data_IF_133131530904
#
_entry.id   IF_133131530904
#
_cell.length_a   1.000
_cell.length_b   1.000
_cell.length_c   1.000
_cell.angle_alpha   90.00
_cell.angle_beta   90.00
_cell.angle_gamma   90.00
#
_symmetry.space_group_name_H-M   'P 1'
#
loop_
_entity.id
_entity.type
_entity.pdbx_description
1 polymer ?
#
# COMPACT_ATOMS: atom_id res chain seq x y z
N UNK A 1 12.90 34.58 18.30
CA UNK A 1 13.46 33.39 18.80
C UNK A 1 12.58 32.60 19.42
N UNK A 2 12.33 31.27 18.76
CA UNK A 2 10.93 30.24 19.32
C UNK A 2 11.56 29.40 20.17
N UNK A 3 10.92 28.98 21.23
CA UNK A 3 10.48 27.57 21.52
C UNK A 3 9.82 27.33 22.66
N UNK A 4 8.78 26.29 23.20
CA UNK A 4 8.31 25.40 23.85
C UNK A 4 6.70 26.12 23.69
N UNK A 5 5.77 25.39 24.16
CA UNK A 5 4.50 25.57 23.97
C UNK A 5 4.51 23.64 23.85
N UNK A 6 4.59 23.27 24.95
CA UNK A 6 4.32 21.72 25.22
C UNK A 6 2.94 21.77 25.57
N UNK A 7 1.76 20.99 24.99
CA UNK A 7 0.22 20.62 25.53
C UNK A 7 0.43 19.15 24.82
N UNK A 8 1.08 18.78 26.29
CA UNK A 8 -0.19 17.41 26.27
C UNK A 8 -1.79 17.78 27.24
N UNK A 9 -3.00 17.16 26.36
CA UNK A 9 -3.89 16.94 27.32
C UNK A 9 -4.70 16.39 26.21
N UNK A 10 -5.77 15.38 26.58
CA UNK A 10 -6.78 14.91 26.19
C UNK A 10 -7.24 13.52 25.92
N UNK A 11 -7.21 13.17 26.98
CA UNK A 11 -7.71 11.36 27.38
C UNK A 11 -9.23 12.03 26.47
N UNK A 12 -9.50 10.90 25.99
CA UNK A 12 -10.88 10.38 25.31
C UNK A 12 -11.39 8.85 25.98
N UNK A 13 -12.18 9.08 26.61
CA UNK A 13 -13.02 7.62 27.38
C UNK A 13 -13.50 6.73 26.60
N UNK A 14 -13.14 5.52 25.96
CA UNK A 14 -13.97 4.48 25.79
C UNK A 14 -15.16 4.67 26.09
N UNK A 15 -15.91 5.07 25.40
CA UNK A 15 -18.05 4.75 25.39
C UNK A 15 -17.85 3.65 24.88
N UNK A 16 -18.55 2.46 24.93
CA UNK A 16 -19.06 1.79 24.73
C UNK A 16 -20.20 1.90 23.98
N UNK A 17 -20.67 2.53 22.79
CA UNK A 17 -21.91 3.10 22.22
C UNK A 17 -22.39 1.52 22.22
N UNK A 18 -23.40 0.96 22.29
CA UNK A 18 -24.15 0.06 22.01
C UNK A 18 -24.59 0.58 20.74
N UNK A 19 -24.94 -0.31 19.71
CA UNK A 19 -25.60 -0.06 18.44
C UNK A 19 -26.84 0.84 18.69
N UNK A 20 -27.25 2.14 18.70
CA UNK A 20 -28.14 2.38 18.36
C UNK A 20 -28.89 2.30 17.32
N UNK A 21 -30.28 1.34 17.10
CA UNK A 21 -31.07 1.49 16.20
C UNK A 21 -31.86 2.85 15.98
N UNK A 22 -31.36 3.66 15.70
CA UNK A 22 -31.86 4.96 15.55
C UNK A 22 -33.22 4.90 14.32
N UNK A 23 -34.66 4.62 14.47
CA UNK A 23 -35.35 4.66 13.52
C UNK A 23 -35.09 6.16 12.71
N UNK A 24 -35.53 6.20 11.37
CA UNK A 24 -35.25 6.85 10.61
C UNK A 24 -36.48 7.91 11.18
N UNK A 25 -36.28 9.45 10.76
CA UNK A 25 -37.18 10.58 11.36
C UNK A 25 -38.14 10.48 9.55
N UNK A 26 -39.18 10.75 9.59
CA UNK A 26 -39.77 10.50 8.16
C UNK A 26 -39.25 11.87 7.69
N UNK A 27 -38.54 11.54 6.45
CA UNK A 27 -38.25 12.68 5.45
C UNK A 27 -39.41 13.10 4.54
N UNK A 28 -40.26 14.07 4.61
CA UNK A 28 -41.64 14.95 4.14
C UNK A 28 -41.60 14.81 2.53
N UNK A 29 -40.72 13.87 1.39
CA UNK A 29 -40.34 14.16 0.42
C UNK A 29 -40.02 12.69 -0.52
N UNK A 30 -41.62 11.85 -1.08
CA UNK A 30 -40.95 11.08 -1.18
C UNK A 30 -40.19 10.14 -2.14
N UNK A 31 -39.20 9.94 -1.86
CA UNK A 31 -37.91 8.88 -2.21
C UNK A 31 -38.39 7.67 -1.35
N UNK A 32 -37.51 6.31 -1.66
CA UNK A 32 -37.77 5.30 -0.75
C UNK A 32 -36.47 5.51 -0.10
N UNK A 33 -36.58 5.35 1.24
CA UNK A 33 -35.71 6.01 2.08
C UNK A 33 -34.75 5.10 2.44
N UNK A 34 -33.55 5.31 1.58
CA UNK A 34 -32.15 4.27 1.63
C UNK A 34 -31.69 4.39 3.01
N UNK A 35 -31.68 3.34 3.94
CA UNK A 35 -31.59 2.74 5.02
C UNK A 35 -29.99 3.12 5.87
N UNK A 36 -29.70 4.03 6.07
CA UNK A 36 -28.29 4.33 6.69
C UNK A 36 -27.99 3.83 7.62
N UNK A 37 -27.41 2.72 7.42
CA UNK A 37 -26.14 2.01 9.00
C UNK A 37 -25.33 2.72 9.29
N UNK A 38 -25.38 2.44 11.02
CA UNK A 38 -24.06 3.50 11.47
C UNK A 38 -23.91 2.56 12.54
N UNK A 39 -22.39 1.80 12.04
CA UNK A 39 -21.58 0.74 13.14
C UNK A 39 -20.30 1.46 13.43
N UNK A 40 -20.75 2.51 14.40
CA UNK A 40 -19.78 3.15 15.41
C UNK A 40 -18.38 4.07 14.44
N UNK A 41 -18.40 4.04 13.84
CA UNK A 41 -17.18 4.55 12.75
C UNK A 41 -17.58 4.60 11.49
N UNK A 42 -17.93 3.72 10.93
CA UNK A 42 -18.66 3.92 9.21
C UNK A 42 -20.17 3.91 9.53
N UNK A 43 -20.45 4.75 8.26
CA UNK A 43 -21.63 4.81 7.57
C UNK A 43 -21.71 4.35 6.19
N UNK A 44 -23.02 3.00 6.17
CA UNK A 44 -22.81 2.55 4.62
C UNK A 44 -25.01 2.59 4.49
N UNK A 45 -24.88 3.15 2.81
CA UNK A 45 -26.41 3.31 2.46
C UNK A 45 -26.44 1.69 2.32
N UNK A 46 -27.34 1.21 2.87
CA UNK A 46 -28.02 -0.36 2.32
C UNK A 46 -28.79 -0.07 1.07
N UNK A 47 -28.71 -0.64 -0.26
CA UNK A 47 -29.67 -0.48 -1.27
C UNK A 47 -30.83 -1.44 -0.59
N UNK A 48 -31.88 -0.88 -0.72
CA UNK A 48 -33.48 -1.36 -0.38
C UNK A 48 -33.06 -2.55 -1.72
N UNK A 49 -34.17 -3.52 -1.26
CA UNK A 49 -34.21 -4.82 -1.90
C UNK A 49 -34.94 -4.44 -3.33
N UNK A 50 -36.05 -3.62 -2.81
CA UNK A 50 -37.01 -3.35 -4.40
C UNK A 50 -36.05 -2.76 -5.48
N UNK A 51 -34.54 -1.68 -4.92
CA UNK A 51 -34.10 -0.94 -5.73
C UNK A 51 -32.37 -2.12 -5.94
N UNK A 52 -32.50 -3.24 -5.46
CA UNK A 52 -31.03 -4.15 -5.70
C UNK A 52 -31.86 -4.60 -6.79
N UNK A 53 -33.67 -5.15 -6.74
CA UNK A 53 -33.98 -6.40 -7.89
C UNK A 53 -34.21 -4.99 -8.98
N UNK A 54 -34.33 -4.05 -8.76
CA UNK A 54 -34.68 -2.87 -10.53
C UNK A 54 -33.22 -3.07 -10.57
N UNK A 55 -32.13 -2.89 -10.01
CA UNK A 55 -30.88 -2.83 -11.03
C UNK A 55 -30.34 -3.89 -11.79
N UNK A 56 -30.64 -4.84 -10.78
CA UNK A 56 -30.34 -6.65 -11.45
C UNK A 56 -31.03 -6.65 -12.62
N UNK A 57 -32.44 -5.96 -12.84
CA UNK A 57 -33.47 -5.90 -14.03
C UNK A 57 -33.02 -5.38 -14.86
N UNK A 58 -32.01 -3.84 -14.54
CA UNK A 58 -31.55 -3.28 -15.60
C UNK A 58 -30.25 -3.99 -16.17
N UNK A 59 -29.47 -4.12 -14.87
CA UNK A 59 -28.19 -4.86 -15.57
C UNK A 59 -28.10 -6.18 -16.44
N UNK A 60 -29.52 -6.88 -16.29
CA UNK A 60 -29.67 -8.01 -17.51
C UNK A 60 -30.27 -7.46 -18.89
N UNK A 61 -30.85 -6.65 -18.49
CA UNK A 61 -31.19 -5.78 -20.35
C UNK A 61 -29.64 -5.30 -21.02
N UNK A 62 -28.65 -4.82 -20.31
CA UNK A 62 -27.74 -4.58 -20.94
C UNK A 62 -26.75 -5.40 -21.59
N UNK A 63 -26.10 -5.00 -22.90
CA UNK A 63 -25.06 -5.52 -23.81
C UNK A 63 -24.03 -5.87 -23.03
N UNK A 64 -23.28 -7.27 -23.39
CA UNK A 64 -22.27 -7.39 -22.59
C UNK A 64 -21.05 -6.33 -22.54
N UNK A 65 -20.62 -5.76 -23.73
CA UNK A 65 -19.96 -4.51 -24.11
C UNK A 65 -20.84 -3.54 -23.09
N UNK A 66 -21.78 -2.81 -23.00
CA UNK A 66 -22.08 -1.70 -21.59
C UNK A 66 -21.94 -2.55 -20.78
N UNK A 67 -22.37 -3.64 -20.13
CA UNK A 67 -21.64 -3.54 -18.93
C UNK A 67 -20.67 -3.41 -18.78
N UNK A 68 -19.34 -3.93 -19.58
CA UNK A 68 -18.30 -3.34 -19.38
C UNK A 68 -18.08 -2.34 -19.11
N UNK A 69 -18.17 -1.39 -20.00
CA UNK A 69 -18.52 0.15 -20.37
C UNK A 69 -18.61 0.62 -18.58
N UNK A 70 -19.95 0.03 -18.03
CA UNK A 70 -20.08 1.16 -16.92
C UNK A 70 -19.14 -0.16 -15.76
N UNK A 71 -18.47 -0.84 -15.74
CA UNK A 71 -18.13 -1.78 -14.89
C UNK A 71 -16.88 -0.72 -14.88
N UNK A 72 -15.93 -0.51 -15.71
CA UNK A 72 -14.64 0.91 -15.71
C UNK A 72 -15.04 2.12 -15.68
N UNK A 73 -16.17 2.51 -15.71
CA UNK A 73 -16.56 3.30 -14.94
C UNK A 73 -16.57 3.72 -13.71
N UNK A 74 -17.50 2.76 -13.04
CA UNK A 74 -17.60 2.17 -11.83
C UNK A 74 -16.08 2.07 -10.76
N UNK A 75 -15.12 1.67 -11.66
CA UNK A 75 -13.42 1.16 -11.08
C UNK A 75 -13.42 2.53 -10.99
N UNK A 76 -13.14 3.34 -12.32
CA UNK A 76 -12.90 4.95 -11.98
C UNK A 76 -13.31 5.79 -10.65
N UNK A 77 -14.69 5.78 -10.62
CA UNK A 77 -15.03 6.59 -9.26
C UNK A 77 -14.42 6.03 -8.20
N UNK A 78 -14.61 4.53 -8.04
CA UNK A 78 -14.01 4.00 -6.51
C UNK A 78 -12.42 4.24 -6.38
N UNK A 79 -11.85 4.19 -7.59
CA UNK A 79 -10.39 4.99 -7.56
C UNK A 79 -10.55 6.76 -6.98
N UNK A 80 -10.92 7.03 -7.75
CA UNK A 80 -11.27 8.57 -7.10
C UNK A 80 -12.08 8.68 -5.64
N UNK A 81 -12.51 8.16 -5.38
CA UNK A 81 -13.32 8.19 -3.85
C UNK A 81 -12.02 7.62 -2.70
N UNK A 82 -11.54 6.49 -3.30
CA UNK A 82 -10.29 6.37 -2.34
C UNK A 82 -9.32 7.16 -2.40
N UNK A 83 -8.92 8.00 -3.67
CA UNK A 83 -7.55 8.92 -3.37
C UNK A 83 -8.27 10.23 -2.96
N UNK A 84 -9.72 10.41 -2.71
CA UNK A 84 -10.14 11.40 -1.62
C UNK A 84 -10.40 11.22 -0.43
N UNK A 85 -10.84 9.86 0.36
CA UNK A 85 -10.51 9.33 1.25
C UNK A 85 -8.97 9.52 1.83
N UNK A 86 -8.18 8.96 1.29
CA UNK A 86 -6.46 9.03 1.48
C UNK A 86 -5.69 10.53 1.63
N UNK A 87 -6.21 11.54 1.06
CA UNK A 87 -5.92 13.35 1.32
C UNK A 87 -6.86 13.27 2.30
N UNK A 88 -7.93 13.04 2.58
CA UNK A 88 -8.87 13.46 3.70
C UNK A 88 -8.06 13.13 5.26
N UNK A 89 -7.87 11.52 5.17
CA UNK A 89 -7.69 10.96 6.08
C UNK A 89 -6.06 10.82 6.30
N UNK A 90 -5.11 12.11 5.50
CA UNK A 90 -3.85 12.67 5.96
C UNK A 90 -2.72 11.01 5.20
N UNK A 91 -3.50 10.39 4.84
CA UNK A 91 -2.47 9.23 4.90
C UNK A 91 -1.52 9.00 3.65
N UNK A 92 -2.24 9.81 2.49
CA UNK A 92 -1.38 9.99 1.42
C UNK A 92 -0.35 10.61 1.30
N UNK A 93 -0.29 11.87 2.81
CA UNK A 93 0.99 12.58 2.92
C UNK A 93 2.07 11.84 3.44
N UNK A 94 1.78 10.80 4.49
CA UNK A 94 2.92 9.15 4.38
C UNK A 94 3.49 8.64 3.78
N UNK A 95 5.12 8.29 3.54
CA UNK A 95 5.44 7.59 3.19
C UNK A 95 4.72 5.94 2.82
N UNK A 96 4.48 5.68 3.66
CA UNK A 96 3.90 4.31 3.47
C UNK A 96 2.31 4.38 2.81
N UNK A 97 1.53 5.43 3.49
CA UNK A 97 0.27 5.80 2.48
C UNK A 97 0.60 6.03 0.86
N UNK A 98 1.75 7.20 1.09
CA UNK A 98 1.95 6.89 -0.98
C UNK A 98 2.65 5.88 -1.49
N UNK A 99 3.15 4.74 -0.86
CA UNK A 99 3.67 3.94 -1.62
C UNK A 99 2.87 2.47 -2.12
N UNK A 100 1.40 2.21 -0.51
CA UNK A 100 0.32 1.99 -0.78
C UNK A 100 -0.71 2.46 -1.72
N UNK A 101 -0.64 3.54 -1.83
CA UNK A 101 -1.46 4.02 -3.39
C UNK A 101 -1.23 3.85 -4.35
N UNK A 102 0.35 4.09 -4.41
CA UNK A 102 1.36 3.67 -5.85
C UNK A 102 0.79 2.17 -5.76
N UNK A 103 0.80 1.40 -5.35
CA UNK A 103 1.05 -0.15 -5.51
C UNK A 103 -0.69 0.03 -5.96
N UNK A 104 -1.31 0.24 -5.63
CA UNK A 104 -3.06 0.03 -5.94
C UNK A 104 -3.27 0.33 -7.27
N UNK A 105 -2.60 2.10 -7.43
CA UNK A 105 -3.13 2.29 -8.87
C UNK A 105 -2.26 2.39 -9.78
N UNK A 106 -1.47 1.91 -9.63
CA UNK A 106 -0.54 1.64 -11.17
C UNK A 106 0.33 -0.04 -10.33
N UNK A 107 -0.05 -0.67 -9.92
CA UNK A 107 -0.45 -2.14 -9.64
C UNK A 107 0.86 -2.49 -10.43
N UNK A 108 0.78 -3.64 -11.62
CA UNK A 108 1.82 -4.16 -12.13
C UNK A 108 3.08 -3.27 -12.56
N UNK A 109 2.73 -2.08 -13.08
CA UNK A 109 3.92 -1.10 -13.45
C UNK A 109 4.70 -0.63 -12.48
N UNK A 110 4.36 -0.51 -11.39
CA UNK A 110 4.67 -0.27 -10.06
C UNK A 110 5.64 -1.68 -9.37
N UNK A 111 5.24 -2.84 -9.72
CA UNK A 111 6.01 -3.90 -8.97
C UNK A 111 7.34 -3.97 -10.05
N UNK A 112 7.21 -4.19 -11.48
CA UNK A 112 8.50 -4.13 -12.31
C UNK A 112 9.79 -2.94 -11.93
N UNK A 113 9.18 -1.89 -11.60
CA UNK A 113 9.40 -0.81 -11.57
C UNK A 113 10.06 -1.28 -9.82
N UNK A 114 9.73 -1.63 -9.08
CA UNK A 114 10.26 -1.93 -7.89
C UNK A 114 11.13 -3.22 -7.41
N UNK A 115 11.09 -4.21 -8.80
CA UNK A 115 11.99 -5.11 -8.61
C UNK A 115 13.38 -4.74 -9.72
N UNK A 116 13.25 -3.96 -10.59
CA UNK A 116 13.95 -3.24 -11.01
C UNK A 116 15.23 -2.17 -10.55
N UNK A 117 14.69 -1.49 -9.41
CA UNK A 117 15.46 -1.21 -8.36
C UNK A 117 16.14 -2.19 -7.24
N UNK A 118 15.30 -2.84 -6.98
CA UNK A 118 15.73 -3.96 -6.03
C UNK A 118 16.60 -4.53 -6.99
N UNK A 119 16.78 -5.27 -8.29
CA UNK A 119 18.03 -5.81 -8.79
C UNK A 119 19.75 -4.57 -9.00
N UNK A 120 18.72 -3.33 -9.64
CA UNK A 120 19.77 -2.50 -9.61
C UNK A 120 20.71 -2.50 -7.86
N UNK A 121 20.11 -2.47 -7.36
CA UNK A 121 20.65 -2.21 -6.04
C UNK A 121 21.67 -3.27 -5.60
N UNK A 122 20.97 -4.87 -5.78
CA UNK A 122 21.19 -6.12 -5.48
C UNK A 122 22.99 -6.10 -6.27
N UNK A 123 22.92 -6.00 -7.69
CA UNK A 123 24.05 -5.76 -8.60
C UNK A 123 25.04 -4.56 -8.01
N UNK A 124 24.74 -3.81 -7.51
CA UNK A 124 25.55 -2.72 -7.12
C UNK A 124 26.08 -2.97 -6.25
N UNK A 125 25.45 -3.43 -5.08
CA UNK A 125 26.06 -4.24 -3.74
C UNK A 125 27.35 -5.38 -4.09
N UNK A 126 26.87 -6.33 -5.17
CA UNK A 126 27.77 -7.22 -5.62
C UNK A 126 28.91 -6.70 -6.09
N UNK A 127 29.03 -5.63 -7.27
CA UNK A 127 30.11 -5.27 -7.58
C UNK A 127 30.60 -4.21 -6.63
N UNK A 128 30.61 -3.28 -5.12
CA UNK A 128 30.65 -2.83 -4.62
C UNK A 128 31.42 -3.90 -3.59
N UNK A 129 30.92 -5.34 -3.47
CA UNK A 129 31.74 -5.81 -2.00
C UNK A 129 32.99 -6.40 -3.40
N UNK A 130 32.64 -6.51 -4.83
CA UNK A 130 34.09 -7.31 -5.28
C UNK A 130 35.47 -6.06 -5.49
N UNK A 131 34.76 -5.07 -5.21
CA UNK A 131 35.52 -3.85 -5.99
C UNK A 131 36.19 -3.15 -4.13
N UNK A 132 35.75 -3.59 -3.20
CA UNK A 132 36.00 -3.01 -2.03
C UNK A 132 36.83 -4.40 -1.14
N UNK A 133 37.24 -5.61 -2.37
CA UNK A 133 37.17 -7.08 -1.54
C UNK A 133 37.14 -7.38 -0.64
N UNK A 134 35.25 -7.15 0.28
CA UNK A 134 35.07 -7.15 1.45
C UNK A 134 35.30 -9.29 1.91
N UNK A 135 35.92 -9.23 2.64
CA UNK A 135 35.85 -10.48 2.91
C UNK A 135 34.55 -11.13 3.63
N UNK A 136 33.51 -11.93 2.89
CA UNK A 136 32.54 -12.48 3.46
C UNK A 136 32.80 -13.61 4.32
N UNK A 137 33.80 -14.61 4.35
CA UNK A 137 34.25 -15.46 5.26
C UNK A 137 34.92 -15.28 6.87
N UNK A 138 35.85 -13.82 6.44
CA UNK A 138 35.78 -13.22 7.30
C UNK A 138 34.79 -12.88 8.38
N UNK A 139 34.08 -11.91 7.80
CA UNK A 139 32.39 -11.22 8.86
C UNK A 139 31.81 -12.68 9.08
N UNK A 140 31.63 -14.09 8.53
CA UNK A 140 30.89 -15.30 8.68
C UNK A 140 31.71 -15.78 9.98
N UNK A 141 32.46 -15.93 10.45
CA UNK A 141 33.75 -16.14 11.25
C UNK A 141 33.24 -15.73 12.64
N UNK A 142 33.45 -14.43 12.42
CA UNK A 142 32.91 -13.36 13.94
C UNK A 142 31.24 -13.56 13.93
N UNK A 143 30.81 -13.80 12.59
CA UNK A 143 29.25 -13.98 13.26
C UNK A 143 29.28 -15.62 14.15
N UNK A 144 30.06 -16.50 13.55
CA UNK A 144 30.21 -17.98 14.26
C UNK A 144 30.96 -17.88 15.65
N UNK A 145 31.57 -16.79 15.69
CA UNK A 145 32.31 -16.70 17.17
C UNK A 145 31.33 -16.03 17.94
N UNK A 146 29.99 -15.19 17.85
CA UNK A 146 29.32 -15.01 18.52
C UNK A 146 27.97 -15.47 18.89
N UNK A 147 27.77 -16.63 17.77
CA UNK A 147 26.54 -17.64 17.80
C UNK A 147 26.57 -18.89 18.07
N UNK A 148 27.87 -19.15 18.10
CA UNK A 148 28.29 -20.76 18.36
C UNK A 148 28.37 -21.87 17.27
N UNK A 149 27.79 -21.35 16.01
CA UNK A 149 27.60 -22.31 15.03
C UNK A 149 28.76 -22.00 13.93
N UNK A 150 28.73 -23.29 13.23
CA UNK A 150 30.54 -23.65 12.57
C UNK A 150 30.18 -23.25 10.97
N UNK A 151 29.18 -22.26 10.79
CA UNK A 151 28.94 -22.30 9.50
C UNK A 151 30.08 -21.52 8.38
N UNK A 152 31.02 -20.91 8.62
CA UNK A 152 32.06 -20.84 7.98
C UNK A 152 33.11 -21.78 7.01
N UNK A 153 32.67 -22.77 7.91
CA UNK A 153 33.80 -24.21 7.15
C UNK A 153 32.79 -25.00 6.67
N UNK A 154 31.49 -24.83 6.68
CA UNK A 154 30.68 -25.44 5.61
C UNK A 154 30.04 -24.61 4.99
N UNK A 155 29.90 -23.35 4.58
CA UNK A 155 29.62 -22.34 3.42
C UNK A 155 30.67 -22.34 2.15
N UNK A 156 30.54 -22.70 1.14
CA UNK A 156 31.59 -22.49 0.24
C UNK A 156 31.19 -20.02 0.08
N UNK A 157 32.79 -20.54 -0.43
CA UNK A 157 33.17 -18.73 -0.36
C UNK A 157 32.14 -18.21 -1.44
N UNK A 158 31.80 -18.21 -2.21
CA UNK A 158 30.78 -17.56 -3.28
C UNK A 158 29.76 -17.05 -2.72
N UNK A 159 29.19 -18.64 -2.02
CA UNK A 159 27.41 -18.35 -1.80
C UNK A 159 27.62 -17.66 -0.26
N UNK A 160 29.13 -17.50 0.38
CA UNK A 160 29.40 -16.81 1.58
C UNK A 160 28.77 -14.95 1.34
N UNK A 161 29.58 -14.47 -0.07
CA UNK A 161 29.80 -13.90 -0.95
C UNK A 161 28.32 -12.86 -1.35
N UNK A 162 27.47 -13.98 -1.72
CA UNK A 162 25.89 -13.67 -2.38
C UNK A 162 25.33 -13.40 -1.05
N UNK A 163 24.89 -14.27 -0.32
CA UNK A 163 24.37 -14.28 0.79
C UNK A 163 24.59 -12.93 1.74
N UNK A 164 25.84 -12.18 1.90
CA UNK A 164 26.14 -10.96 2.61
C UNK A 164 25.90 -10.04 1.83
N UNK A 165 25.96 -9.76 -0.02
CA UNK A 165 25.67 -9.15 -0.91
C UNK A 165 23.96 -8.88 -0.15
N UNK A 166 23.43 -9.78 -0.19
CA UNK A 166 22.07 -10.17 -0.12
C UNK A 166 21.32 -9.28 1.17
N UNK A 167 21.81 -9.71 2.53
CA UNK A 167 21.94 -8.90 3.42
C UNK A 167 22.39 -7.65 3.46
N UNK A 168 23.30 -6.99 2.85
CA UNK A 168 23.46 -5.51 2.71
C UNK A 168 22.72 -4.99 1.89
N UNK A 169 21.83 -5.89 0.70
CA UNK A 169 20.88 -4.99 -0.06
C UNK A 169 19.73 -5.42 1.03
N UNK A 170 19.25 -6.04 1.66
CA UNK A 170 17.88 -6.13 2.39
C UNK A 170 18.39 -4.40 3.68
N UNK A 171 19.63 -4.41 4.43
CA UNK A 171 20.14 -3.34 4.84
C UNK A 171 19.99 -1.65 4.32
N UNK A 172 19.93 -2.09 2.78
CA UNK A 172 19.49 -0.65 1.99
C UNK A 172 18.01 -0.85 1.79
N UNK A 173 17.07 -1.57 2.21
CA UNK A 173 15.67 -1.40 2.34
C UNK A 173 14.71 -0.02 2.24
N UNK A 174 15.22 0.24 3.65
CA UNK A 174 14.62 1.86 4.20
C UNK A 174 15.31 3.14 3.90
N UNK A 175 15.98 2.76 2.72
CA UNK A 175 16.27 4.30 1.65
C UNK A 175 15.82 3.48 0.44
N UNK A 176 15.48 2.03 -0.02
CA UNK A 176 15.20 2.30 -1.41
C UNK A 176 13.74 2.57 -1.63
N UNK A 177 12.61 2.27 -0.38
CA UNK A 177 11.44 2.41 -0.60
C UNK A 177 11.12 3.62 -0.73
N UNK A 178 11.85 4.99 -0.01
CA UNK A 178 11.50 6.79 -0.31
C UNK A 178 11.89 6.31 -2.19
N UNK A 179 13.19 6.28 -2.41
CA UNK A 179 13.34 6.45 -3.82
C UNK A 179 12.11 6.06 -4.74
N UNK A 180 11.49 4.62 -4.22
CA UNK A 180 10.90 4.31 -5.32
C UNK A 180 9.46 4.99 -5.21
N UNK A 181 9.02 5.37 -4.28
CA UNK A 181 8.09 5.99 -4.24
C UNK A 181 8.16 7.51 -5.10
N UNK A 182 9.30 8.14 -4.67
CA UNK A 182 9.45 9.40 -5.61
C UNK A 182 9.58 9.07 -6.83
N UNK A 183 9.56 7.96 -7.39
CA UNK A 183 10.55 7.66 -8.61
C UNK A 183 9.47 6.95 -9.88
N UNK A 184 8.64 6.23 -9.15
CA UNK A 184 7.69 5.27 -9.22
C UNK A 184 6.48 6.17 -10.62
N UNK A 185 6.16 7.63 -10.08
CA UNK A 185 5.59 8.53 -10.91
C UNK A 185 5.62 8.83 -12.18
N UNK A 186 6.92 9.30 -12.58
CA UNK A 186 7.47 9.26 -13.93
C UNK A 186 7.31 8.44 -14.21
N UNK A 187 8.22 7.33 -14.18
CA UNK A 187 9.00 6.59 -14.95
C UNK A 187 7.62 5.40 -15.36
N UNK A 188 6.20 5.06 -14.56
CA UNK A 188 5.32 4.41 -15.16
C UNK A 188 4.58 5.05 -16.21
N UNK A 189 4.45 6.52 -15.37
CA UNK A 189 3.70 7.36 -16.68
C UNK A 189 4.17 7.35 -17.91
N UNK A 190 5.79 7.24 -17.94
CA UNK A 190 6.89 6.92 -19.71
C UNK A 190 6.60 5.38 -19.97
N UNK A 191 6.52 4.66 -19.36
CA UNK A 191 6.18 3.38 -19.46
C UNK A 191 5.30 3.16 -19.71
N UNK A 192 3.83 3.39 -19.61
CA UNK A 192 2.38 3.27 -19.91
C UNK A 192 2.30 4.10 -21.46
N UNK A 193 2.87 5.60 -21.42
CA UNK A 193 3.01 6.49 -22.52
C UNK A 193 3.23 5.11 -23.95
N UNK A 194 4.31 4.72 -24.05
CA UNK A 194 4.91 3.78 -24.80
C UNK A 194 4.38 2.83 -25.05
N UNK A 195 3.03 1.86 -24.93
CA UNK A 195 2.06 0.94 -25.31
C UNK A 195 0.61 1.67 -25.21
#
# INVERSE_FOLDING_TARGET
ETMLATARLGSRAFRHVSPVFLKAAPSDVGGPANTIIFDGRRQYSVLSKEEEEKEKARVVSLSDYEKEVELRELDAQISKLNTLRGINTGELYTLRGKFKFLAKEYGMGFMVWYWTVWCSTAVLTYGAIEVLDVDAIALLSRVDGFTGFDIANKVDPTLGTIGLTVAVNELIEPLRLPIVVFTTKPVVDTLTRRY
#
